data_IF_593664691598
#
_entry.id   IF_593664691598
#
_cell.length_a   1.000
_cell.length_b   1.000
_cell.length_c   1.000
_cell.angle_alpha   90.00
_cell.angle_beta   90.00
_cell.angle_gamma   90.00
#
_symmetry.space_group_name_H-M   'P 1'
#
loop_
_entity.id
_entity.type
_entity.pdbx_description
1 polymer ?
#
# COMPACT_ATOMS: atom_id res chain seq x y z
N UNK A 1 -14.75 -30.12 -12.81
CA UNK A 1 -14.68 -28.68 -12.36
C UNK A 1 -15.65 -28.48 -11.66
N UNK A 2 -14.38 -27.33 -11.05
CA UNK A 2 -15.24 -26.70 -9.57
C UNK A 2 -15.94 -25.47 -9.61
N UNK A 3 -17.98 -25.62 -9.76
CA UNK A 3 -18.84 -24.58 -10.09
C UNK A 3 -18.10 -23.03 -9.22
N UNK A 4 -17.72 -23.24 -8.01
CA UNK A 4 -17.62 -22.07 -7.06
C UNK A 4 -16.43 -21.79 -7.55
N UNK A 5 -15.07 -21.96 -8.26
CA UNK A 5 -13.80 -21.76 -8.71
C UNK A 5 -14.74 -20.66 -10.13
N UNK A 6 -15.34 -21.87 -10.93
CA UNK A 6 -15.74 -20.91 -11.95
C UNK A 6 -16.70 -19.67 -11.64
N UNK A 7 -17.38 -20.06 -10.58
CA UNK A 7 -18.37 -18.73 -10.52
C UNK A 7 -17.43 -17.02 -9.88
N UNK A 8 -16.37 -17.55 -8.97
CA UNK A 8 -15.47 -16.96 -8.48
C UNK A 8 -14.97 -15.86 -9.68
N UNK A 9 -14.04 -16.48 -11.07
CA UNK A 9 -13.66 -16.76 -12.15
C UNK A 9 -14.17 -15.52 -12.81
N UNK A 10 -15.44 -16.02 -12.81
CA UNK A 10 -16.74 -14.91 -13.73
C UNK A 10 -16.81 -13.99 -12.79
N UNK A 11 -16.99 -13.77 -11.53
CA UNK A 11 -17.22 -12.67 -11.10
C UNK A 11 -15.85 -11.16 -10.86
N UNK A 12 -14.47 -12.15 -11.27
CA UNK A 12 -13.50 -10.99 -11.29
C UNK A 12 -13.33 -10.57 -12.02
N UNK A 13 -13.69 -11.11 -14.02
CA UNK A 13 -13.54 -11.02 -14.84
C UNK A 13 -14.67 -9.76 -14.77
N UNK A 14 -15.49 -9.81 -14.25
CA UNK A 14 -17.00 -9.07 -14.48
C UNK A 14 -16.34 -7.57 -13.78
N UNK A 15 -15.62 -8.27 -12.66
CA UNK A 15 -15.07 -6.85 -11.85
C UNK A 15 -13.70 -6.02 -12.34
N UNK A 16 -12.81 -6.75 -13.49
CA UNK A 16 -12.28 -5.99 -14.28
C UNK A 16 -12.74 -5.65 -15.72
N UNK A 17 -13.87 -5.95 -16.26
CA UNK A 17 -14.51 -5.73 -17.36
C UNK A 17 -15.24 -3.80 -17.21
N UNK A 18 -15.52 -3.98 -15.84
CA UNK A 18 -16.03 -2.88 -15.82
C UNK A 18 -15.69 -1.10 -15.75
N UNK A 19 -15.59 -0.58 -16.43
CA UNK A 19 -15.10 0.79 -16.42
C UNK A 19 -14.71 1.87 -15.17
N UNK A 20 -15.55 1.74 -14.25
CA UNK A 20 -15.13 2.28 -13.10
C UNK A 20 -13.87 1.96 -12.57
N UNK A 21 -14.35 0.29 -12.27
CA UNK A 21 -13.26 -0.04 -11.42
C UNK A 21 -11.89 -0.16 -12.45
N UNK A 22 -11.82 0.02 -13.59
CA UNK A 22 -10.32 -0.34 -13.98
C UNK A 22 -9.96 1.48 -13.87
N UNK A 23 -10.59 2.24 -14.04
CA UNK A 23 -10.65 3.91 -13.70
C UNK A 23 -10.18 3.68 -12.15
N UNK A 24 -10.64 3.01 -10.80
CA UNK A 24 -10.27 3.42 -10.05
C UNK A 24 -8.78 2.60 -9.86
N UNK A 25 -8.38 1.70 -10.80
CA UNK A 25 -7.11 1.09 -10.47
C UNK A 25 -6.35 2.45 -11.06
N UNK A 26 -6.52 2.41 -12.22
CA UNK A 26 -5.25 3.79 -12.73
C UNK A 26 -4.88 4.82 -11.95
N UNK A 27 -7.00 5.48 -11.50
CA UNK A 27 -6.29 6.65 -10.10
C UNK A 27 -5.40 5.86 -9.13
N UNK A 28 -5.97 4.69 -8.74
CA UNK A 28 -4.72 4.41 -7.61
C UNK A 28 -3.63 4.42 -8.12
N UNK A 29 -3.16 3.99 -9.05
CA UNK A 29 -1.45 3.26 -9.89
C UNK A 29 -0.62 5.31 -9.90
N UNK A 30 -1.49 6.11 -10.15
CA UNK A 30 -1.42 7.26 -10.84
C UNK A 30 -1.11 8.50 -8.81
N UNK A 31 -1.96 8.09 -8.03
CA UNK A 31 -2.32 9.15 -6.99
C UNK A 31 -0.90 8.20 -6.02
N UNK A 32 -0.26 7.33 -6.11
CA UNK A 32 1.16 6.67 -5.27
C UNK A 32 1.91 8.15 -6.03
N UNK A 33 1.78 8.34 -6.99
CA UNK A 33 3.34 9.05 -7.21
C UNK A 33 2.91 10.94 -6.79
N UNK A 34 2.07 11.15 -6.70
CA UNK A 34 1.31 12.28 -6.01
C UNK A 34 1.69 12.75 -4.59
N UNK A 35 3.02 11.72 -3.83
CA UNK A 35 2.86 11.40 -2.85
C UNK A 35 4.47 12.64 -2.72
N UNK A 36 4.93 12.53 -4.29
CA UNK A 36 6.10 13.48 -4.17
C UNK A 36 6.12 14.86 -4.65
N UNK A 37 4.85 14.83 -4.97
CA UNK A 37 4.26 16.27 -5.53
C UNK A 37 3.95 17.44 -4.56
N UNK A 38 4.61 18.50 -4.53
CA UNK A 38 3.89 19.79 -3.97
C UNK A 38 3.91 19.80 -2.47
N UNK A 39 4.38 18.79 -1.41
CA UNK A 39 4.50 18.81 -0.59
C UNK A 39 5.31 19.59 0.28
N UNK A 40 6.62 19.11 0.18
CA UNK A 40 7.98 20.06 0.48
C UNK A 40 8.71 20.21 -0.44
N UNK A 41 10.27 21.37 -0.04
CA UNK A 41 11.10 21.55 -1.19
C UNK A 41 12.33 20.34 -0.25
N UNK A 42 12.78 19.38 -1.11
CA UNK A 42 13.60 18.06 -0.37
C UNK A 42 14.78 18.64 -1.07
N UNK A 43 15.86 18.43 -0.01
CA UNK A 43 17.10 18.26 -0.37
C UNK A 43 18.02 16.92 0.25
N UNK A 44 19.34 16.30 -0.15
CA UNK A 44 20.03 15.48 0.39
C UNK A 44 19.93 15.24 1.78
N UNK A 45 20.13 16.38 1.94
CA UNK A 45 20.26 16.42 3.94
C UNK A 45 19.04 17.06 4.73
N UNK A 46 17.82 17.23 3.84
CA UNK A 46 16.83 17.22 4.53
C UNK A 46 16.37 15.99 5.45
N UNK A 47 15.88 16.01 6.59
CA UNK A 47 14.81 15.14 7.14
C UNK A 47 13.64 15.00 6.15
N UNK A 48 13.22 13.71 6.20
CA UNK A 48 11.62 12.77 5.95
C UNK A 48 10.63 14.28 6.12
N UNK A 49 9.93 14.22 4.78
CA UNK A 49 8.36 15.08 5.22
C UNK A 49 7.60 13.76 5.87
N UNK A 50 6.86 14.22 6.60
CA UNK A 50 6.26 13.39 7.28
C UNK A 50 4.98 13.87 7.73
N UNK A 51 3.82 13.18 7.32
CA UNK A 51 2.09 13.19 7.29
C UNK A 51 1.84 12.12 7.61
N UNK A 52 0.34 12.29 8.32
CA UNK A 52 -0.58 11.47 8.60
C UNK A 52 -1.32 11.32 7.16
N UNK A 53 -1.80 9.88 6.60
CA UNK A 53 -2.27 9.37 6.04
C UNK A 53 -3.52 8.30 5.75
N UNK A 54 -3.64 7.78 4.67
CA UNK A 54 -4.80 6.20 4.97
C UNK A 54 -4.20 5.83 4.15
N UNK A 55 -4.42 4.19 4.18
CA UNK A 55 -3.80 3.04 3.37
C UNK A 55 -5.63 2.04 3.14
N UNK A 56 -5.08 1.26 2.62
CA UNK A 56 -6.25 0.43 1.99
C UNK A 56 -6.62 -0.44 3.40
N UNK A 57 -7.51 -0.67 3.86
CA UNK A 57 -7.65 -1.68 5.04
C UNK A 57 -7.42 -3.36 4.71
N UNK A 58 -7.12 -4.10 5.37
CA UNK A 58 -6.39 -5.50 4.70
C UNK A 58 -7.80 -6.62 5.33
N UNK A 59 -8.96 -5.82 5.94
CA UNK A 59 -10.17 -6.73 7.01
C UNK A 59 -11.29 -6.35 6.41
N UNK A 60 -11.09 -4.48 5.84
CA UNK A 60 -12.69 -4.25 6.11
C UNK A 60 -12.40 -3.03 4.89
N UNK A 61 -13.77 -2.57 4.57
CA UNK A 61 -13.51 -1.25 3.71
C UNK A 61 -13.64 0.34 4.30
N UNK A 62 -13.22 0.78 5.37
CA UNK A 62 -12.92 1.51 6.30
C UNK A 62 -11.32 1.60 5.64
N UNK A 63 -10.54 2.78 5.70
CA UNK A 63 -9.51 2.92 5.55
C UNK A 63 -8.50 2.85 6.54
N UNK A 64 -7.59 2.19 6.51
CA UNK A 64 -6.58 2.33 7.98
C UNK A 64 -5.83 3.98 7.70
N UNK A 65 -5.86 4.27 9.15
CA UNK A 65 -5.07 5.53 9.23
C UNK A 65 -3.44 4.98 9.04
N UNK A 66 -2.57 6.02 8.79
CA UNK A 66 -1.35 5.43 8.68
C UNK A 66 0.06 6.72 8.82
N UNK A 67 0.86 6.70 8.49
CA UNK A 67 1.89 7.48 8.76
C UNK A 67 3.02 7.83 7.46
N UNK A 68 2.91 8.38 6.66
CA UNK A 68 3.76 8.35 5.22
C UNK A 68 4.70 8.81 5.48
N UNK A 69 5.99 8.90 4.99
CA UNK A 69 7.26 9.44 5.10
C UNK A 69 7.60 9.31 3.89
N UNK A 70 8.20 11.08 3.31
CA UNK A 70 9.25 10.98 1.66
C UNK A 70 10.20 11.42 2.14
N UNK A 71 11.01 11.30 1.16
CA UNK A 71 12.33 12.17 1.22
C UNK A 71 13.34 11.41 -0.38
N UNK A 72 14.50 12.40 -0.29
CA UNK A 72 15.25 12.50 -1.79
C UNK A 72 16.16 11.59 -1.59
N UNK A 73 16.52 10.73 -2.05
CA UNK A 73 17.42 9.67 -1.67
C UNK A 73 18.69 9.92 -2.02
N UNK A 74 18.31 10.47 -4.12
CA UNK A 74 19.54 10.67 -4.53
C UNK A 74 19.43 12.20 -5.67
N UNK A 75 20.21 12.79 -6.44
CA UNK A 75 20.55 13.56 -7.06
C UNK A 75 21.06 12.69 -8.54
N UNK A 76 20.59 12.25 -9.63
CA UNK A 76 21.64 12.01 -10.60
C UNK A 76 22.43 12.70 -11.07
N UNK A 77 23.55 12.59 -11.65
CA UNK A 77 25.29 13.72 -11.72
C UNK A 77 24.57 14.70 -12.56
N UNK A 78 23.89 14.23 -13.44
CA UNK A 78 23.57 15.59 -14.38
C UNK A 78 22.30 16.30 -14.00
N UNK A 79 21.83 16.25 -12.44
CA UNK A 79 20.52 16.67 -12.32
C UNK A 79 19.11 16.54 -13.66
N UNK A 80 19.59 15.89 -13.88
CA UNK A 80 17.95 15.52 -15.18
C UNK A 80 17.04 14.55 -14.37
N UNK A 81 17.76 14.03 -13.53
CA UNK A 81 16.56 13.00 -12.15
C UNK A 81 17.06 12.96 -10.92
N UNK A 82 15.76 12.16 -10.44
CA UNK A 82 16.10 12.17 -8.72
C UNK A 82 15.11 11.00 -8.37
N UNK A 83 15.93 10.51 -7.49
CA UNK A 83 14.94 9.52 -6.40
C UNK A 83 14.69 9.98 -5.36
N UNK A 84 13.27 9.52 -5.70
CA UNK A 84 12.44 10.02 -4.43
C UNK A 84 12.06 8.44 -3.63
N UNK A 85 11.81 8.56 -2.22
CA UNK A 85 11.25 7.35 -1.84
C UNK A 85 10.37 7.27 -0.86
N UNK A 86 9.55 6.95 -0.72
CA UNK A 86 8.17 7.11 -0.03
C UNK A 86 8.42 5.94 1.26
N UNK A 87 7.99 5.67 2.46
CA UNK A 87 7.69 5.01 3.23
C UNK A 87 6.25 5.22 4.04
N UNK A 88 5.28 4.20 3.74
CA UNK A 88 4.10 4.48 4.40
C UNK A 88 3.18 3.64 5.43
N UNK A 89 3.37 3.81 6.75
CA UNK A 89 3.56 2.49 7.82
C UNK A 89 1.90 2.88 8.24
N UNK A 90 0.92 2.08 8.16
CA UNK A 90 -0.12 1.69 9.07
C UNK A 90 0.27 1.78 10.59
N UNK A 91 -1.68 2.80 10.77
CA UNK A 91 -1.32 2.59 12.61
C UNK A 91 -1.89 1.20 13.20
N UNK A 92 -0.63 0.94 13.88
CA UNK A 92 -0.51 -0.42 14.25
C UNK A 92 -1.71 -0.81 15.59
N UNK A 93 -1.93 -0.02 16.07
CA UNK A 93 -3.03 -0.14 17.05
C UNK A 93 -4.51 -0.34 16.58
N UNK A 94 -4.37 0.62 15.33
CA UNK A 94 -5.86 0.52 14.31
C UNK A 94 -6.07 -0.80 13.44
N UNK A 95 -5.10 -1.29 13.17
CA UNK A 95 -4.85 -2.37 12.19
C UNK A 95 -5.33 -3.65 13.33
N UNK A 96 -4.41 -3.81 14.62
CA UNK A 96 -4.92 -4.88 15.79
C UNK A 96 -6.18 -4.88 16.17
N UNK A 97 -7.46 -3.68 16.27
CA UNK A 97 -8.30 -3.82 16.48
C UNK A 97 -8.90 -4.13 15.25
N UNK A 98 -8.70 -3.95 13.90
CA UNK A 98 -9.21 -4.16 12.65
C UNK A 98 -9.33 -5.42 12.28
N UNK A 99 -8.31 -6.10 12.67
CA UNK A 99 -7.45 -7.57 13.19
C UNK A 99 -8.83 -8.43 14.10
N UNK A 100 -8.47 -8.01 15.12
CA UNK A 100 -9.49 -8.63 16.32
C UNK A 100 -11.27 -8.83 15.41
N UNK A 101 -11.39 -7.39 15.58
CA UNK A 101 -13.14 -7.44 14.96
C UNK A 101 -13.13 -8.56 13.97
N UNK A 102 -12.69 -8.50 12.95
CA UNK A 102 -12.92 -9.60 11.76
C UNK A 102 -12.51 -10.74 11.99
N UNK A 103 -11.98 -11.46 12.68
CA UNK A 103 -11.21 -12.64 13.51
C UNK A 103 -12.59 -13.18 14.39
N UNK A 104 -13.07 -12.00 15.13
CA UNK A 104 -14.23 -12.00 15.89
C UNK A 104 -15.68 -12.56 15.55
N UNK A 105 -15.99 -11.65 14.21
CA UNK A 105 -17.02 -12.22 13.15
C UNK A 105 -16.74 -13.51 12.65
N UNK A 106 -15.77 -14.07 12.27
CA UNK A 106 -15.40 -15.35 11.73
C UNK A 106 -15.25 -16.34 12.85
N UNK A 107 -15.17 -16.23 13.93
CA UNK A 107 -15.10 -17.18 14.99
C UNK A 107 -16.84 -17.37 15.20
N UNK A 108 -17.53 -16.50 15.31
CA UNK A 108 -18.88 -16.26 15.56
C UNK A 108 -19.47 -17.06 14.36
N UNK A 109 -18.89 -16.83 12.79
CA UNK A 109 -19.78 -17.54 12.31
C UNK A 109 -19.67 -19.34 12.42
N UNK A 110 -17.99 -19.34 12.32
CA UNK A 110 -17.90 -20.73 12.55
C UNK A 110 -17.71 -21.45 13.86
N UNK A 111 -18.83 -21.19 14.66
CA UNK A 111 -18.85 -21.66 16.14
C UNK A 111 -17.79 -21.39 16.95
N UNK A 112 -16.83 -20.94 16.74
CA UNK A 112 -15.40 -20.97 17.19
C UNK A 112 -15.37 -20.48 18.18
N UNK A 113 -13.57 -20.35 19.15
CA UNK A 113 -14.04 -19.52 19.85
C UNK A 113 -13.07 -18.11 20.10
N UNK A 114 -13.49 -17.45 20.23
CA UNK A 114 -13.06 -15.58 19.97
C UNK A 114 -11.59 -16.07 20.58
N UNK A 115 -10.98 -14.97 19.59
CA UNK A 115 -9.05 -14.93 19.72
C UNK A 115 -8.98 -13.70 20.88
N UNK A 116 -7.80 -13.81 21.46
CA UNK A 116 -7.36 -13.22 22.57
C UNK A 116 -6.62 -11.66 21.44
N UNK A 117 -7.29 -10.96 21.95
CA UNK A 117 -6.89 -9.39 21.07
C UNK A 117 -5.19 -9.15 21.83
N UNK A 118 -4.61 -9.11 23.19
CA UNK A 118 -3.45 -9.07 23.83
C UNK A 118 -2.41 -9.51 22.27
N UNK A 119 -2.46 -10.84 21.75
CA UNK A 119 -1.54 -11.47 21.07
C UNK A 119 -1.50 -11.02 20.06
N UNK A 120 -2.40 -9.71 19.68
CA UNK A 120 -2.98 -9.57 17.82
C UNK A 120 -1.65 -8.36 17.65
N UNK A 121 -1.78 -7.58 18.75
CA UNK A 121 -1.16 -6.00 18.40
C UNK A 121 0.55 -6.44 18.43
N UNK A 122 1.24 -6.91 18.63
CA UNK A 122 2.78 -7.39 18.28
C UNK A 122 2.80 -8.19 17.62
N UNK A 123 1.88 -8.78 16.80
CA UNK A 123 2.54 -9.82 15.50
C UNK A 123 1.51 -9.38 14.69
N UNK A 124 1.47 -7.72 14.32
CA UNK A 124 0.94 -7.53 12.62
C UNK A 124 1.84 -6.14 12.34
N UNK A 125 2.27 -6.20 11.11
CA UNK A 125 2.53 -5.36 10.48
C UNK A 125 2.39 -4.54 8.71
N UNK A 126 2.14 -3.55 8.73
CA UNK A 126 1.88 -2.89 7.21
C UNK A 126 2.13 -2.13 7.01
N UNK A 127 2.96 -2.31 5.89
CA UNK A 127 3.75 -1.10 4.99
C UNK A 127 4.12 -1.06 3.85
N UNK A 128 3.65 -0.01 3.52
CA UNK A 128 3.98 -0.14 1.32
C UNK A 128 5.50 1.04 1.58
N UNK A 129 6.26 0.57 0.90
CA UNK A 129 7.61 1.73 0.08
C UNK A 129 7.64 1.64 -0.93
N UNK A 130 7.91 2.69 -1.47
CA UNK A 130 7.72 3.30 -2.78
C UNK A 130 9.39 3.86 -3.28
N UNK A 131 9.74 3.44 -4.23
CA UNK A 131 10.87 4.04 -4.83
C UNK A 131 10.78 4.55 -5.93
N UNK A 132 11.26 5.84 -6.63
CA UNK A 132 10.82 6.37 -8.03
C UNK A 132 12.06 7.17 -8.17
N UNK A 133 12.22 7.04 -9.92
CA UNK A 133 13.06 7.90 -10.57
C UNK A 133 12.39 9.00 -11.25
N UNK A 134 12.24 9.84 -10.77
CA UNK A 134 11.48 11.05 -11.80
C UNK A 134 12.52 11.83 -12.44
N UNK A 135 12.47 12.34 -13.51
CA UNK A 135 12.65 13.15 -14.43
C UNK A 135 12.77 14.80 -13.88
N UNK A 136 13.56 15.44 -14.38
CA UNK A 136 13.34 17.07 -14.21
C UNK A 136 12.22 17.98 -15.02
N UNK A 137 11.46 17.18 -15.81
CA UNK A 137 10.49 17.82 -16.03
C UNK A 137 8.98 16.69 -15.18
N UNK A 138 9.39 16.52 -14.27
CA UNK A 138 8.45 15.88 -13.10
C UNK A 138 8.18 14.36 -13.55
N UNK A 139 8.31 13.93 -14.82
CA UNK A 139 7.51 12.22 -14.98
C UNK A 139 8.43 11.40 -14.14
N UNK A 140 7.85 10.61 -13.96
CA UNK A 140 8.26 9.25 -13.48
C UNK A 140 8.66 8.30 -14.79
N UNK A 141 9.60 7.72 -14.50
CA UNK A 141 10.33 7.26 -15.73
C UNK A 141 10.48 5.79 -14.90
N UNK A 142 10.79 5.52 -13.55
CA UNK A 142 10.53 4.02 -13.22
C UNK A 142 9.71 4.00 -11.72
N UNK A 143 9.15 3.53 -10.94
CA UNK A 143 8.91 2.65 -9.72
C UNK A 143 9.04 1.78 -9.56
N UNK A 144 9.17 1.45 -8.12
CA UNK A 144 9.00 -0.47 -7.49
C UNK A 144 8.58 0.64 -6.16
N UNK A 145 7.16 -0.25 -6.18
CA UNK A 145 6.28 -0.58 -4.90
C UNK A 145 6.01 -1.80 -4.22
N UNK A 146 7.02 -1.75 -2.64
CA UNK A 146 7.20 -3.00 -2.29
C UNK A 146 5.92 -3.01 -0.79
N UNK A 147 4.93 -4.04 -1.39
CA UNK A 147 3.99 -4.01 -0.37
C UNK A 147 4.08 -4.94 0.87
N UNK A 148 4.30 -4.60 2.26
CA UNK A 148 4.67 -6.01 3.19
C UNK A 148 3.64 -5.96 4.27
N UNK A 149 3.50 -7.46 4.24
CA UNK A 149 2.36 -7.62 5.54
C UNK A 149 3.11 -8.54 6.08
N UNK A 150 3.30 -8.62 7.67
CA UNK A 150 3.92 -8.91 8.33
C UNK A 150 2.92 -9.49 9.29
N UNK A 151 2.40 -10.62 9.90
CA UNK A 151 1.41 -11.38 10.32
C UNK A 151 1.63 -12.77 10.97
N UNK A 152 1.99 -12.74 12.63
CA UNK A 152 2.24 -13.83 13.48
C UNK A 152 3.71 -14.02 12.64
N UNK A 153 4.33 -15.51 12.13
CA UNK A 153 5.19 -15.86 11.42
C UNK A 153 5.14 -15.84 10.16
N UNK A 154 4.17 -15.50 9.58
CA UNK A 154 4.04 -14.85 7.93
C UNK A 154 4.19 -14.04 7.67
N UNK A 155 5.38 -13.87 6.40
CA UNK A 155 5.63 -13.08 6.05
C UNK A 155 5.26 -12.40 4.42
N UNK A 156 4.02 -11.89 3.80
CA UNK A 156 3.86 -11.56 2.96
C UNK A 156 4.61 -10.22 1.93
N UNK A 157 4.53 -10.61 0.66
CA UNK A 157 5.93 -9.51 0.17
C UNK A 157 4.47 -9.46 -1.34
N UNK A 158 4.28 -8.34 -1.73
CA UNK A 158 3.90 -7.81 -3.12
C UNK A 158 4.70 -6.63 -3.65
N UNK A 159 5.33 -6.93 -4.84
CA UNK A 159 6.12 -6.07 -5.89
C UNK A 159 5.55 -5.51 -6.74
N UNK A 160 5.32 -4.43 -6.89
CA UNK A 160 4.86 -4.14 -8.43
C UNK A 160 5.85 -2.99 -8.76
N UNK A 161 6.07 -3.02 -10.18
CA UNK A 161 7.09 -2.51 -11.03
C UNK A 161 6.55 -1.68 -12.08
N UNK A 162 6.42 -0.29 -12.50
CA UNK A 162 6.28 0.55 -13.41
C UNK A 162 7.60 1.04 -13.88
N UNK A 163 7.78 0.74 -15.87
CA UNK A 163 8.53 1.78 -16.41
C UNK A 163 7.88 2.25 -17.49
N UNK A 164 8.48 2.91 -17.74
CA UNK A 164 7.80 3.92 -18.78
C UNK A 164 9.03 3.81 -20.49
N UNK A 165 8.49 2.84 -21.23
CA UNK A 165 9.06 2.11 -22.29
C UNK A 165 9.04 3.74 -23.08
N UNK A 166 10.44 4.03 -23.78
CA UNK A 166 10.36 4.84 -24.69
C UNK A 166 10.01 4.77 -25.97
#
# INVERSE_FOLDING_TARGET
>A
DNPTAIATIKKNLQYYANAENIIKLFDKDIRQFHHFYGKSNFTLASDPFVYQSYMDNLFSTSPTPATTEIKLNEIGSSHTNYIMGSTQEADKEWLANSWYSYLKDLAKKLGSQEPSQDRLKDNIKYYVKTTSRIKDNGWISYSIETKKVKFQDTDYTLERRFELVD
#
